data_IF_398353539160
#
_entry.id   IF_398353539160
#
_cell.length_a   1.000
_cell.length_b   1.000
_cell.length_c   1.000
_cell.angle_alpha   90.00
_cell.angle_beta   90.00
_cell.angle_gamma   90.00
#
_symmetry.space_group_name_H-M   'P 1'
#
loop_
_entity.id
_entity.type
_entity.pdbx_description
1 polymer ?
#
# COMPACT_ATOMS: atom_id res chain seq x y z
N UNK A 1 4.18 13.53 -3.63
CA UNK A 1 4.07 13.57 -1.95
C UNK A 1 5.23 13.87 -1.49
N UNK A 2 5.63 14.76 -0.88
CA UNK A 2 7.26 14.42 -0.33
C UNK A 2 7.50 13.48 0.66
N UNK A 3 6.51 13.01 1.47
CA UNK A 3 6.45 12.22 3.08
C UNK A 3 6.92 11.48 2.26
N UNK A 4 5.93 10.42 1.34
CA UNK A 4 6.48 9.00 0.72
C UNK A 4 7.80 8.51 0.22
N UNK A 5 8.11 9.90 -0.45
CA UNK A 5 9.74 9.62 -1.44
C UNK A 5 11.03 9.26 -0.22
N UNK A 6 10.64 10.17 1.11
CA UNK A 6 11.49 10.33 1.93
C UNK A 6 11.58 8.89 2.77
N UNK A 7 9.92 8.73 3.15
CA UNK A 7 9.82 7.26 3.91
C UNK A 7 10.73 6.30 3.14
N UNK A 8 10.60 5.96 1.54
CA UNK A 8 11.07 5.29 0.77
C UNK A 8 13.04 4.78 1.12
N UNK A 9 12.95 6.22 0.72
CA UNK A 9 14.49 6.43 0.93
C UNK A 9 15.20 6.18 2.78
N UNK A 10 14.29 6.43 3.39
CA UNK A 10 14.75 6.12 5.16
C UNK A 10 14.59 4.44 5.30
N UNK A 11 13.70 3.91 4.18
CA UNK A 11 13.35 2.27 4.68
C UNK A 11 14.74 1.48 3.70
N UNK A 12 14.73 2.39 2.91
CA UNK A 12 16.14 1.48 1.71
C UNK A 12 17.24 1.37 2.75
N UNK A 13 17.54 2.70 3.44
CA UNK A 13 19.01 3.08 4.00
C UNK A 13 19.43 2.09 5.53
N UNK A 14 17.71 1.90 5.73
CA UNK A 14 18.14 1.49 7.43
C UNK A 14 17.55 -0.42 6.86
N UNK A 15 17.10 -0.77 6.32
CA UNK A 15 16.23 -2.23 5.81
C UNK A 15 15.24 -2.57 6.09
N UNK A 16 14.22 -1.56 6.74
CA UNK A 16 13.38 -1.30 7.51
C UNK A 16 12.02 -1.09 6.28
N UNK A 17 10.42 -1.35 6.89
CA UNK A 17 9.29 -0.98 6.51
C UNK A 17 9.03 0.27 6.68
N UNK A 18 8.35 1.32 6.32
CA UNK A 18 7.71 2.27 6.92
C UNK A 18 6.47 2.31 6.21
N UNK A 19 5.92 2.83 7.34
CA UNK A 19 4.17 2.86 6.99
C UNK A 19 3.63 4.46 7.01
N UNK A 20 3.01 4.48 5.74
CA UNK A 20 2.08 6.14 5.76
C UNK A 20 0.72 5.77 6.08
N UNK A 21 0.10 6.28 6.53
CA UNK A 21 -1.58 6.14 7.37
C UNK A 21 -1.96 7.55 6.79
N UNK A 22 -2.98 6.79 5.53
CA UNK A 22 -3.72 7.86 4.98
C UNK A 22 -4.97 7.91 5.28
N UNK A 23 -5.62 9.05 5.97
CA UNK A 23 -6.80 8.98 7.06
C UNK A 23 -8.01 9.96 6.65
N UNK A 24 -9.16 9.82 6.12
CA UNK A 24 -10.20 10.96 6.36
C UNK A 24 -11.51 10.13 4.93
N UNK A 25 -11.79 11.00 3.99
CA UNK A 25 -11.87 10.41 2.56
C UNK A 25 -11.73 9.05 2.31
N UNK A 26 -12.93 7.76 1.88
CA UNK A 26 -11.67 6.86 1.22
C UNK A 26 -11.53 7.02 -0.31
N UNK A 27 -12.57 7.65 -0.93
CA UNK A 27 -12.16 7.92 -2.24
C UNK A 27 -10.84 9.08 -2.39
N UNK A 28 -11.07 9.92 -1.56
CA UNK A 28 -9.77 10.59 -1.79
C UNK A 28 -8.43 10.15 -0.91
N UNK A 29 -8.45 8.74 -0.37
CA UNK A 29 -7.19 8.34 0.39
C UNK A 29 -6.78 7.99 -0.71
N UNK A 30 -7.75 6.96 -1.65
CA UNK A 30 -7.16 6.15 -2.24
C UNK A 30 -6.64 6.79 -3.47
N UNK A 31 -6.88 7.90 -3.94
CA UNK A 31 -6.28 8.95 -4.84
C UNK A 31 -4.71 9.36 -4.11
N UNK A 32 -4.73 9.46 -2.83
CA UNK A 32 -3.61 10.09 -2.31
C UNK A 32 -2.79 9.26 -2.25
N UNK A 33 -2.86 7.65 -2.58
CA UNK A 33 -2.21 5.82 -1.93
C UNK A 33 -1.39 6.28 -3.86
N UNK A 34 -2.14 6.61 -4.77
CA UNK A 34 -1.60 6.35 -5.67
C UNK A 34 -0.45 7.83 -6.10
N UNK A 35 -0.73 8.20 -5.52
CA UNK A 35 0.31 9.88 -5.84
C UNK A 35 1.44 9.56 -4.92
N UNK A 36 1.10 9.03 -3.73
CA UNK A 36 2.22 8.79 -2.76
C UNK A 36 3.14 7.67 -3.38
N UNK A 37 2.68 6.56 -3.72
CA UNK A 37 3.49 5.40 -4.75
C UNK A 37 4.01 6.23 -5.99
N UNK A 38 3.71 6.80 -6.63
CA UNK A 38 4.18 7.62 -7.73
C UNK A 38 5.66 8.37 -7.36
N UNK A 39 4.96 9.04 -6.23
CA UNK A 39 5.88 10.06 -5.68
C UNK A 39 7.34 9.07 -4.98
N UNK A 40 7.07 8.08 -4.38
CA UNK A 40 7.89 7.23 -4.25
C UNK A 40 8.58 6.48 -5.16
N UNK A 41 8.32 6.64 -6.37
CA UNK A 41 9.04 5.86 -7.48
C UNK A 41 8.91 4.32 -7.41
N UNK A 42 7.57 3.81 -6.79
CA UNK A 42 7.35 2.35 -6.68
C UNK A 42 6.55 2.16 -8.29
N UNK A 43 7.08 0.88 -8.90
CA UNK A 43 6.76 0.37 -10.07
C UNK A 43 5.17 0.01 -9.96
N UNK A 44 4.17 0.10 -10.61
CA UNK A 44 2.73 0.18 -10.26
C UNK A 44 2.82 -1.97 -10.42
N UNK A 45 3.76 -1.96 -10.97
CA UNK A 45 3.28 -4.20 -11.11
C UNK A 45 4.30 -4.71 -9.67
N UNK A 46 4.60 -3.87 -9.09
CA UNK A 46 5.25 -4.26 -7.51
C UNK A 46 4.42 -3.80 -6.57
N UNK A 47 3.09 -3.47 -6.67
CA UNK A 47 2.26 -2.87 -5.64
C UNK A 47 1.16 -4.38 -5.53
N UNK A 48 0.96 -3.96 -4.87
CA UNK A 48 -0.58 -4.95 -3.91
C UNK A 48 -1.28 -4.28 -3.35
N UNK A 49 -3.06 -4.72 -3.95
CA UNK A 49 -3.74 -3.94 -2.86
C UNK A 49 -4.73 -4.25 -2.35
N UNK A 50 -4.69 -4.83 -0.71
CA UNK A 50 -5.23 -5.74 0.01
C UNK A 50 -6.49 -4.79 0.60
N UNK A 51 -7.71 -5.20 0.00
CA UNK A 51 -9.27 -4.16 0.00
C UNK A 51 -10.24 -4.52 -1.32
N UNK A 52 -11.56 -4.47 -1.42
CA UNK A 52 -12.42 -4.66 -1.92
C UNK A 52 -12.97 -3.81 -3.22
N UNK A 53 -12.49 -2.40 -2.76
CA UNK A 53 -12.19 -1.58 -3.65
C UNK A 53 -11.85 -1.89 -5.08
N UNK A 54 -12.20 -1.11 -6.13
CA UNK A 54 -11.48 -0.82 -7.37
C UNK A 54 -10.25 -0.01 -7.58
N UNK A 55 -9.02 -0.82 -8.30
CA UNK A 55 -8.01 -0.45 -7.77
C UNK A 55 -6.96 -0.66 -9.46
N UNK A 56 -6.17 0.07 -9.47
CA UNK A 56 -5.10 0.00 -11.19
C UNK A 56 -3.98 -1.35 -10.40
N UNK A 57 -3.66 -1.17 -9.15
CA UNK A 57 -2.87 -2.90 -9.32
C UNK A 57 -3.22 -3.94 -8.53
N UNK A 58 -2.63 -5.29 -8.70
CA UNK A 58 -3.00 -6.31 -8.63
C UNK A 58 -4.11 -5.99 -6.92
N UNK A 59 -5.29 -6.70 -7.35
CA UNK A 59 -5.83 -6.97 -5.93
C UNK A 59 -6.41 -8.04 -5.52
N UNK A 60 -6.05 -7.76 -3.80
CA UNK A 60 -6.39 -9.12 -3.10
C UNK A 60 -7.24 -9.11 -2.08
N UNK A 61 -8.32 -9.60 -1.95
CA UNK A 61 -9.28 -9.45 -1.13
C UNK A 61 -8.98 -9.91 -0.20
N UNK A 62 -9.05 -9.15 1.32
CA UNK A 62 -8.76 -9.63 2.51
C UNK A 62 -8.84 -10.95 3.01
N UNK A 63 -10.03 -11.62 2.86
CA UNK A 63 -10.05 -12.71 3.16
C UNK A 63 -8.87 -13.85 1.79
N UNK A 64 -8.40 -13.20 1.63
CA UNK A 64 -7.43 -13.68 0.28
C UNK A 64 -6.13 -13.45 0.76
N UNK A 65 -5.57 -13.45 1.77
CA UNK A 65 -4.33 -12.53 1.85
C UNK A 65 -2.99 -12.99 2.47
N UNK A 66 -3.57 -14.60 2.54
CA UNK A 66 -2.45 -15.99 1.99
C UNK A 66 -1.67 -16.09 1.62
N UNK A 67 -2.57 -15.45 0.46
CA UNK A 67 -1.23 -15.53 -1.21
C UNK A 67 -0.37 -14.08 -1.22
N UNK A 68 -0.16 -13.45 -0.26
CA UNK A 68 1.23 -12.97 -0.13
C UNK A 68 2.05 -13.63 0.92
N UNK A 69 2.02 -14.61 1.15
CA UNK A 69 2.89 -15.51 1.87
C UNK A 69 3.82 -16.05 0.67
N UNK A 70 5.58 -15.63 0.87
CA UNK A 70 6.26 -16.70 -0.11
C UNK A 70 6.67 -15.54 -1.31
N UNK A 71 6.07 -14.11 -1.03
CA UNK A 71 6.12 -13.28 -2.28
C UNK A 71 6.92 -12.61 -1.85
N UNK A 72 7.29 -11.64 -2.60
CA UNK A 72 8.10 -10.04 -2.14
C UNK A 72 7.31 -9.03 -3.21
N UNK A 73 7.02 -8.49 -2.46
CA UNK A 73 6.23 -6.83 -2.96
C UNK A 73 6.93 -5.62 -2.93
N UNK A 74 6.85 -4.91 -3.54
CA UNK A 74 7.78 -3.58 -3.38
C UNK A 74 6.62 -2.62 -2.32
N UNK A 75 5.40 -2.53 -2.50
CA UNK A 75 4.70 -1.64 -1.41
C UNK A 75 3.09 -3.05 -1.40
N UNK A 76 2.93 -2.32 -0.31
CA UNK A 76 1.28 -2.96 -0.15
C UNK A 76 0.72 -1.70 0.37
N UNK A 77 -0.71 -1.79 0.01
CA UNK A 77 -1.67 -0.90 -0.10
C UNK A 77 -2.64 -1.67 1.21
N UNK A 78 -2.85 -1.34 2.21
CA UNK A 78 -3.87 -1.78 2.84
C UNK A 78 -4.98 -0.85 3.31
N UNK A 79 -6.37 -1.27 2.66
CA UNK A 79 -7.29 -0.77 2.92
C UNK A 79 -8.31 -0.98 3.82
N UNK A 80 -7.91 -0.18 4.88
CA UNK A 80 -8.20 -0.63 6.23
C UNK A 80 -9.75 0.43 6.28
N UNK A 81 -10.75 1.09 5.37
CA UNK A 81 -11.92 2.03 5.53
C UNK A 81 -13.32 1.77 5.71
N UNK A 82 -13.22 0.15 5.46
CA UNK A 82 -14.46 -0.62 5.76
C UNK A 82 -14.14 -1.77 6.92
N UNK A 83 -12.92 -2.19 7.03
CA UNK A 83 -12.90 -3.39 7.73
C UNK A 83 -11.15 -2.86 8.33
N UNK A 84 -10.87 -3.32 9.51
CA UNK A 84 -9.34 -3.22 10.36
C UNK A 84 -8.91 -4.83 10.68
N UNK A 85 -8.55 -6.10 9.90
CA UNK A 85 -8.71 -7.36 10.64
C UNK A 85 -7.35 -7.49 10.30
N UNK A 86 -6.52 -7.92 11.98
CA UNK A 86 -5.28 -7.59 11.90
C UNK A 86 -4.63 -9.35 11.27
N UNK A 87 -5.18 -9.95 10.67
CA UNK A 87 -4.58 -11.08 10.23
C UNK A 87 -5.40 -11.29 8.92
N UNK A 88 -5.68 -9.95 8.28
CA UNK A 88 -5.91 -9.71 6.62
C UNK A 88 -4.22 -9.81 6.76
#
# INVERSE_FOLDING_TARGET
MRVAARLRAEARRADERRLLVLAGDPDRARRVAERALDAADVDPAGVTYVGTADTPWERIDPDGVTRLLGTTREAVVLDCHDECRPNA
#
